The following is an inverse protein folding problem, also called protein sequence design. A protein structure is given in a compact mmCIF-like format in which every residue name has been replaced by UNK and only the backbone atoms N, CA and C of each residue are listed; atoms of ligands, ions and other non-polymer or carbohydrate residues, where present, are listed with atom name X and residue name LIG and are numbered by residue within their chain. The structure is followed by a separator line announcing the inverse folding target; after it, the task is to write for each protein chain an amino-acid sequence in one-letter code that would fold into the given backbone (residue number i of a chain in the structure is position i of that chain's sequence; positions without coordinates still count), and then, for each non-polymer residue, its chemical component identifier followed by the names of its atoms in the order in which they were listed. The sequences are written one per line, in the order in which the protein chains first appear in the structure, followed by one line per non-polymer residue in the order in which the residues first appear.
data_IF_335995397114
#
_entry.id   IF_335995397114
#
_cell.length_a   1.000
_cell.length_b   1.000
_cell.length_c   1.000
_cell.angle_alpha   90.00
_cell.angle_beta   90.00
_cell.angle_gamma   90.00
#
_symmetry.space_group_name_H-M   'P 1'
#
loop_
_entity.id
_entity.type
_entity.pdbx_description
1 polymer ?
#
# COMPACT_ATOMS: atom_id res chain seq x y z
N UNK A 1 3.78 39.64 -0.48
CA UNK A 1 4.60 39.46 0.38
C UNK A 1 3.76 38.13 0.94
N UNK A 2 4.78 36.92 1.22
CA UNK A 2 4.23 35.71 1.90
C UNK A 2 4.19 35.93 2.99
N UNK A 3 3.06 35.88 3.75
CA UNK A 3 3.04 35.84 5.40
C UNK A 3 3.55 34.59 6.09
N UNK A 4 5.08 34.52 6.46
CA UNK A 4 5.50 33.70 6.95
C UNK A 4 5.05 33.32 8.26
N UNK A 5 4.93 31.30 7.87
CA UNK A 5 3.99 30.43 8.62
C UNK A 5 5.39 29.61 8.87
N UNK A 6 6.74 30.59 8.98
CA UNK A 6 7.70 29.70 8.72
C UNK A 6 8.32 28.70 10.13
N UNK A 7 8.42 29.03 11.23
CA UNK A 7 8.67 28.40 12.38
C UNK A 7 7.90 26.93 12.56
N UNK A 8 6.68 27.59 13.09
CA UNK A 8 5.71 25.91 13.12
C UNK A 8 5.80 24.78 12.02
N UNK A 9 6.09 25.11 10.75
CA UNK A 9 6.15 24.10 9.78
C UNK A 9 7.61 23.36 9.77
N UNK A 10 8.41 24.30 10.38
CA UNK A 10 10.19 23.60 10.37
C UNK A 10 10.02 22.66 11.36
N UNK A 11 9.88 23.04 12.43
CA UNK A 11 8.96 22.19 14.21
C UNK A 11 8.56 21.09 13.56
N UNK A 12 7.63 20.74 13.13
CA UNK A 12 6.94 20.18 12.76
C UNK A 12 7.62 18.67 11.85
N UNK A 13 8.38 19.50 10.91
CA UNK A 13 8.97 18.44 10.00
C UNK A 13 10.02 18.04 10.85
N UNK A 14 11.29 18.54 11.54
CA UNK A 14 12.10 18.44 11.95
C UNK A 14 11.77 17.40 13.32
N UNK A 15 10.51 17.89 14.08
CA UNK A 15 9.70 15.90 15.07
C UNK A 15 9.57 15.21 14.00
N UNK A 16 9.11 14.96 12.74
CA UNK A 16 8.24 13.79 11.74
C UNK A 16 10.39 13.44 11.93
N UNK A 17 11.63 13.66 11.71
CA UNK A 17 12.49 13.06 11.29
C UNK A 17 13.23 12.71 12.39
N UNK A 18 13.33 13.42 13.16
CA UNK A 18 13.73 12.72 15.06
C UNK A 18 12.73 11.29 15.51
N UNK A 19 11.77 11.45 15.11
CA UNK A 19 11.14 10.45 15.37
C UNK A 19 11.02 9.26 14.75
N UNK A 20 11.59 9.12 13.11
CA UNK A 20 11.72 8.41 12.53
C UNK A 20 13.45 7.82 12.85
N UNK A 21 14.18 8.63 13.08
CA UNK A 21 15.42 8.35 13.64
C UNK A 21 15.06 7.36 14.81
N UNK A 22 14.65 8.10 15.85
CA UNK A 22 14.22 7.44 17.13
C UNK A 22 13.95 5.84 16.68
N UNK A 23 13.05 5.83 15.81
CA UNK A 23 12.30 4.49 15.38
C UNK A 23 13.43 3.55 14.60
N UNK A 24 14.40 3.93 14.11
CA UNK A 24 15.53 2.93 13.63
C UNK A 24 16.60 2.84 14.76
N UNK A 25 16.67 3.64 15.35
CA UNK A 25 17.12 3.87 16.67
C UNK A 25 17.20 2.85 17.93
N UNK A 26 15.55 2.75 17.94
CA UNK A 26 15.49 1.39 18.61
C UNK A 26 15.73 0.08 18.31
N UNK A 27 15.43 0.18 16.94
CA UNK A 27 15.53 -1.38 16.22
C UNK A 27 17.30 -1.30 16.25
N UNK A 28 18.35 -0.70 15.96
CA UNK A 28 19.04 -0.93 16.23
C UNK A 28 19.73 -1.36 17.58
N UNK A 29 18.96 -1.01 18.73
CA UNK A 29 19.32 -0.63 19.97
C UNK A 29 19.60 -2.16 20.67
N UNK A 30 18.79 -3.40 20.34
CA UNK A 30 19.36 -4.55 20.59
C UNK A 30 20.34 -4.89 19.95
N UNK A 31 21.14 -5.12 19.14
CA UNK A 31 22.54 -5.31 18.09
C UNK A 31 23.36 -3.83 18.90
N UNK A 32 23.08 -2.41 19.20
CA UNK A 32 24.49 -2.35 20.33
C UNK A 32 24.49 -3.18 21.67
N UNK A 33 23.40 -3.49 22.36
CA UNK A 33 23.58 -4.46 23.47
C UNK A 33 24.06 -5.26 23.39
N UNK A 34 23.76 -5.84 22.02
CA UNK A 34 24.30 -7.03 22.00
C UNK A 34 25.88 -7.12 21.50
N UNK A 35 26.51 -6.26 20.81
CA UNK A 35 27.40 -6.12 20.32
C UNK A 35 28.66 -5.11 21.53
N UNK A 36 27.82 -4.20 22.50
CA UNK A 36 28.62 -3.35 23.32
C UNK A 36 28.64 -4.52 24.23
N UNK A 37 28.01 -5.45 24.82
CA UNK A 37 27.96 -6.08 26.05
C UNK A 37 29.56 -7.63 25.70
N UNK A 38 29.45 -7.61 24.41
CA UNK A 38 30.83 -8.59 23.80
C UNK A 38 31.48 -7.87 23.95
N UNK A 39 31.62 -6.78 23.48
CA UNK A 39 33.02 -5.80 23.69
C UNK A 39 33.35 -5.41 25.34
N UNK A 40 31.94 -5.45 25.83
CA UNK A 40 33.00 -5.04 26.91
C UNK A 40 33.40 -5.92 27.84
N UNK A 41 32.96 -7.56 27.09
CA UNK A 41 33.58 -8.56 28.10
C UNK A 41 35.14 -8.89 27.72
N UNK A 42 35.16 -8.47 25.93
CA UNK A 42 36.31 -9.30 25.63
C UNK A 42 37.32 -8.01 25.69
N UNK A 43 37.38 -6.45 25.89
CA UNK A 43 38.09 -5.60 25.62
C UNK A 43 37.70 -4.99 27.10
N UNK A 44 37.37 -5.38 28.20
CA UNK A 44 37.35 -4.60 29.61
C UNK A 44 38.20 -4.22 30.07
N UNK A 45 39.60 -4.33 29.74
CA UNK A 45 40.47 -3.58 30.18
C UNK A 45 40.85 -2.05 29.79
N UNK A 46 40.25 -1.96 28.85
CA UNK A 46 40.01 -0.68 27.99
C UNK A 46 39.47 0.57 28.84
N UNK A 47 39.63 1.90 28.92
CA UNK A 47 38.82 2.80 29.51
C UNK A 47 37.39 2.73 28.76
N UNK A 48 37.25 2.61 27.18
CA UNK A 48 35.87 2.75 26.38
C UNK A 48 35.40 2.05 26.72
N UNK A 49 35.69 0.39 27.29
CA UNK A 49 35.17 -0.71 27.44
C UNK A 49 34.82 -1.35 28.81
N UNK A 50 35.46 -0.09 29.44
CA UNK A 50 35.59 -0.53 31.38
C UNK A 50 34.35 -0.68 32.00
N UNK A 51 33.30 0.26 31.67
CA UNK A 51 31.76 -0.52 32.03
C UNK A 51 30.76 -0.53 30.58
N UNK A 52 29.67 -1.30 30.96
CA UNK A 52 28.82 -1.70 29.90
C UNK A 52 28.64 -0.33 29.38
N UNK A 53 28.15 1.01 29.89
CA UNK A 53 27.13 1.70 29.59
C UNK A 53 28.79 2.69 29.01
N UNK A 54 29.64 3.03 28.56
CA UNK A 54 31.00 3.41 27.90
C UNK A 54 31.12 2.11 26.30
N UNK A 55 30.52 0.76 27.29
CA UNK A 55 30.81 0.04 25.78
C UNK A 55 29.58 0.56 24.91
N UNK A 56 28.40 0.72 25.40
CA UNK A 56 27.25 1.06 24.30
C UNK A 56 27.10 2.82 23.44
N UNK A 57 28.13 3.62 24.42
CA UNK A 57 28.90 5.04 23.58
C UNK A 57 29.70 4.17 23.16
N UNK A 58 30.66 3.48 23.00
CA UNK A 58 31.22 3.56 22.06
C UNK A 58 31.23 2.59 20.58
N UNK A 59 30.27 1.41 21.14
CA UNK A 59 29.35 1.05 19.99
C UNK A 59 28.50 2.28 18.79
N UNK A 60 27.81 2.56 19.36
CA UNK A 60 26.85 3.61 19.08
C UNK A 60 28.07 5.04 18.31
N UNK A 61 29.18 5.50 19.03
CA UNK A 61 30.03 5.98 17.67
C UNK A 61 30.69 5.25 16.65
N UNK A 62 31.05 3.85 17.00
CA UNK A 62 31.54 3.10 15.73
C UNK A 62 30.11 3.09 14.64
N UNK A 63 28.98 2.98 14.98
CA UNK A 63 27.98 3.03 13.90
C UNK A 63 27.87 4.23 13.31
N UNK A 64 28.31 5.23 13.79
CA UNK A 64 28.43 6.55 12.93
C UNK A 64 29.20 6.47 11.99
N UNK A 65 30.23 5.96 12.49
CA UNK A 65 31.60 5.24 10.87
C UNK A 65 32.89 5.54 11.87
N UNK A 66 32.96 5.94 12.88
CA UNK A 66 34.57 6.62 13.55
C UNK A 66 34.89 5.00 14.36
N UNK A 67 35.77 4.75 13.03
CA UNK A 67 36.20 2.91 13.70
C UNK A 67 37.87 3.15 13.58
N UNK A 68 38.28 3.54 15.22
CA UNK A 68 39.49 3.27 15.91
C UNK A 68 40.64 2.28 15.98
N UNK A 69 40.71 1.69 14.89
CA UNK A 69 41.14 0.28 15.14
C UNK A 69 42.04 -0.02 15.45
N UNK A 70 43.22 0.92 15.27
CA UNK A 70 44.46 1.36 16.39
C UNK A 70 44.51 1.42 17.87
N UNK A 71 44.00 2.53 18.01
CA UNK A 71 43.75 2.28 19.34
C UNK A 71 42.82 1.58 20.12
N UNK A 72 41.51 0.85 19.45
CA UNK A 72 40.76 -0.08 20.20
C UNK A 72 40.82 -1.53 20.28
N UNK A 73 41.71 -1.87 18.90
CA UNK A 73 42.31 -3.19 18.68
C UNK A 73 43.48 -3.52 18.51
N UNK A 74 44.42 -2.67 17.59
CA UNK A 74 45.59 -2.92 17.35
C UNK A 74 46.47 -3.00 18.62
N UNK A 75 46.94 -1.59 18.89
CA UNK A 75 47.63 -1.44 19.72
C UNK A 75 47.52 -2.28 21.76
N UNK A 76 46.21 -2.47 21.98
CA UNK A 76 46.13 -3.41 22.96
C UNK A 76 46.87 -5.15 22.54
N UNK A 77 46.26 -5.35 20.94
CA UNK A 77 46.76 -6.78 21.22
C UNK A 77 48.73 -6.84 20.85
N UNK A 78 48.83 -5.69 20.09
CA UNK A 78 50.28 -5.59 20.11
C UNK A 78 51.61 -5.61 21.11
N UNK A 79 50.40 -4.40 21.84
CA UNK A 79 51.22 -4.29 23.03
C UNK A 79 50.83 -5.46 24.25
N UNK A 80 50.28 -6.30 24.15
CA UNK A 80 50.23 -8.13 24.73
C UNK A 80 48.92 -7.41 26.19
N UNK A 81 48.75 -6.31 26.17
CA UNK A 81 47.51 -5.65 27.03
C UNK A 81 46.42 -6.73 27.25
N UNK A 82 45.96 -7.04 25.43
CA UNK A 82 44.87 -8.21 25.46
C UNK A 82 45.42 -9.27 25.82
N UNK A 83 44.74 -10.39 26.42
CA UNK A 83 45.56 -12.08 26.93
C UNK A 83 44.89 -12.91 25.93
N UNK A 84 45.26 -13.92 25.53
CA UNK A 84 45.21 -14.73 24.42
C UNK A 84 44.19 -15.86 25.41
N UNK A 85 42.92 -16.28 24.62
CA UNK A 85 42.79 -16.36 23.17
C UNK A 85 41.28 -14.39 22.77
N UNK A 86 41.17 -13.84 23.58
CA UNK A 86 40.55 -12.91 23.86
C UNK A 86 41.18 -11.53 22.62
N UNK A 87 42.37 -11.89 22.31
CA UNK A 87 43.06 -11.05 21.27
C UNK A 87 42.23 -11.51 19.69
N UNK A 88 42.29 -12.79 19.34
CA UNK A 88 41.67 -13.15 18.11
C UNK A 88 40.17 -12.98 18.31
N UNK A 89 39.72 -13.52 19.70
CA UNK A 89 38.18 -13.19 19.51
C UNK A 89 37.71 -11.50 19.07
N UNK A 90 38.56 -10.17 19.91
CA UNK A 90 38.54 -9.30 19.47
C UNK A 90 38.25 -9.53 17.95
N UNK A 91 39.11 -9.66 17.16
CA UNK A 91 39.19 -9.46 16.01
C UNK A 91 38.22 -9.98 15.03
N UNK A 92 37.77 -10.92 15.33
CA UNK A 92 36.31 -11.99 14.96
C UNK A 92 35.44 -11.00 15.46
N UNK A 93 35.03 -10.60 16.49
CA UNK A 93 34.00 -9.94 16.90
C UNK A 93 33.84 -8.14 15.82
N UNK A 94 35.39 -8.02 15.72
CA UNK A 94 35.54 -6.66 15.45
C UNK A 94 34.91 -6.99 13.85
N UNK A 95 35.35 -7.99 13.13
CA UNK A 95 34.81 -8.06 12.00
C UNK A 95 33.90 -8.60 11.28
N UNK A 96 32.84 -9.15 12.15
CA UNK A 96 31.48 -9.39 12.45
C UNK A 96 30.87 -8.00 12.44
N UNK A 97 31.15 -7.72 13.17
CA UNK A 97 30.76 -5.77 13.56
C UNK A 97 30.68 -4.45 12.30
N UNK A 98 31.84 -4.82 11.85
CA UNK A 98 31.79 -3.98 10.69
C UNK A 98 30.94 -4.69 9.10
N UNK A 99 30.86 -5.61 9.15
CA UNK A 99 29.78 -6.61 8.00
C UNK A 99 28.57 -6.25 8.62
N UNK A 100 28.21 -7.02 9.64
CA UNK A 100 26.40 -6.38 10.46
C UNK A 100 26.15 -5.40 10.41
N UNK A 101 26.67 -4.20 11.20
CA UNK A 101 26.41 -2.64 11.58
C UNK A 101 25.86 -2.53 10.44
N UNK A 102 26.73 -2.00 9.69
CA UNK A 102 26.41 -0.99 8.12
C UNK A 102 25.60 -1.98 7.47
N UNK A 103 25.26 -3.23 7.58
CA UNK A 103 24.42 -3.97 6.74
C UNK A 103 23.13 -3.56 7.24
N UNK A 104 22.80 -3.51 8.59
CA UNK A 104 21.56 -3.63 9.41
C UNK A 104 21.38 -2.42 9.49
N UNK A 105 22.08 -1.33 9.79
CA UNK A 105 21.95 0.10 9.35
C UNK A 105 21.18 0.77 8.40
N UNK A 106 21.61 0.03 7.24
CA UNK A 106 21.83 0.43 6.02
C UNK A 106 20.16 -0.46 5.56
N UNK A 107 19.90 -1.51 5.73
CA UNK A 107 18.89 -2.10 5.56
C UNK A 107 17.15 -1.62 6.31
N UNK A 108 17.70 -1.78 7.47
CA UNK A 108 16.53 -0.83 8.54
C UNK A 108 16.24 0.60 7.86
N UNK A 109 17.31 1.14 7.18
CA UNK A 109 16.79 3.12 7.16
C UNK A 109 15.90 3.01 6.01
N UNK A 110 16.60 2.09 4.95
CA UNK A 110 15.67 1.72 3.45
C UNK A 110 14.02 0.55 3.54
N UNK A 111 14.27 0.06 4.76
CA UNK A 111 12.81 -0.61 4.80
C UNK A 111 11.77 0.57 5.68
N UNK A 112 12.46 1.01 6.33
CA UNK A 112 11.74 2.44 7.06
C UNK A 112 11.03 3.34 6.15
N UNK A 113 12.25 3.76 4.96
CA UNK A 113 11.83 4.46 3.77
C UNK A 113 10.65 3.74 2.78
N UNK A 114 11.24 2.68 2.27
CA UNK A 114 9.98 2.03 1.87
C UNK A 114 8.36 1.76 2.44
N UNK A 115 8.88 1.39 3.47
CA UNK A 115 7.18 1.32 4.53
C UNK A 115 7.07 3.24 4.39
N UNK A 116 7.62 4.06 4.43
CA UNK A 116 6.62 5.39 4.48
C UNK A 116 6.12 5.65 2.91
N UNK A 117 7.19 5.19 1.81
CA UNK A 117 6.69 5.09 0.66
C UNK A 117 5.53 5.06 0.33
N UNK A 118 4.94 3.02 0.53
CA UNK A 118 4.19 2.49 0.78
C UNK A 118 3.20 3.43 1.19
N UNK A 119 2.91 3.95 2.32
CA UNK A 119 2.38 4.51 2.94
C UNK A 119 1.49 5.78 1.64
N UNK A 120 2.69 6.60 1.32
CA UNK A 120 2.13 7.18 0.67
C UNK A 120 1.28 7.23 -0.94
N UNK A 121 1.83 5.91 -1.23
CA UNK A 121 1.61 5.39 -2.53
C UNK A 121 0.14 4.65 -1.88
N UNK A 122 -0.74 4.32 -0.83
CA UNK A 122 -1.31 3.98 -0.93
C UNK A 122 -2.60 5.09 -0.80
N UNK A 123 -1.93 5.60 0.05
CA UNK A 123 -2.81 6.98 0.80
C UNK A 123 -3.47 7.64 -1.09
N UNK A 124 -2.32 7.68 -2.01
CA UNK A 124 -2.95 8.74 -3.22
C UNK A 124 -3.69 7.94 -4.02
N UNK A 125 -3.73 6.45 -3.76
CA UNK A 125 -4.44 5.48 -4.67
C UNK A 125 -5.92 5.60 -3.76
N UNK A 126 -6.01 5.98 -2.59
CA UNK A 126 -7.48 5.96 -1.81
C UNK A 126 -7.93 7.04 -2.18
N UNK A 127 -6.92 8.23 -2.06
CA UNK A 127 -7.49 9.43 -2.52
C UNK A 127 -8.17 9.66 -3.89
N UNK A 128 -7.55 8.83 -4.79
CA UNK A 128 -8.14 8.95 -6.61
C UNK A 128 -9.50 8.36 -6.08
N UNK A 129 -9.33 6.98 -5.40
CA UNK A 129 -10.68 6.51 -5.50
C UNK A 129 -11.69 7.06 -4.85
N UNK A 130 -11.78 7.65 -3.97
CA UNK A 130 -12.57 8.77 -3.15
C UNK A 130 -13.02 9.78 -4.28
N UNK A 131 -12.11 10.20 -5.38
CA UNK A 131 -12.36 11.14 -5.92
C UNK A 131 -13.16 10.62 -7.48
N UNK A 132 -13.13 9.32 -7.79
CA UNK A 132 -14.26 8.54 -8.75
C UNK A 132 -15.26 8.50 -7.95
N UNK A 133 -15.39 7.62 -6.59
CA UNK A 133 -16.89 7.08 -6.01
C UNK A 133 -17.41 8.73 -5.70
N UNK A 134 -16.92 10.24 -5.85
CA UNK A 134 -17.98 11.68 -5.74
C UNK A 134 -18.65 11.92 -6.67
N UNK A 135 -17.73 11.29 -8.00
CA UNK A 135 -17.93 11.73 -9.85
C UNK A 135 -19.28 10.47 -9.55
N UNK A 136 -18.94 9.73 -9.52
CA UNK A 136 -20.42 8.50 -9.71
C UNK A 136 -21.40 9.08 -8.75
N UNK A 137 -21.23 9.13 -7.70
CA UNK A 137 -22.18 9.61 -7.00
C UNK A 137 -23.07 10.77 -7.43
N UNK A 138 -22.16 12.07 -7.87
CA UNK A 138 -23.18 12.86 -8.72
C UNK A 138 -23.98 13.08 -9.91
N UNK A 139 -23.35 12.07 -10.27
CA UNK A 139 -23.75 11.85 -11.55
C UNK A 139 -25.62 10.70 -11.76
N UNK A 140 -25.05 9.58 -10.44
CA UNK A 140 -26.62 9.38 -9.80
C UNK A 140 -27.63 10.29 -9.64
N UNK A 141 -26.97 11.15 -8.89
CA UNK A 141 -27.59 11.80 -8.13
C UNK A 141 -28.23 12.73 -9.24
N UNK A 142 -27.68 13.25 -10.31
CA UNK A 142 -28.15 14.22 -11.39
C UNK A 142 -29.23 13.32 -12.16
N UNK A 143 -28.90 11.68 -12.39
CA UNK A 143 -30.12 10.85 -13.21
C UNK A 143 -30.76 10.75 -12.29
N UNK A 144 -31.04 10.55 -11.06
CA UNK A 144 -32.14 10.70 -9.73
C UNK A 144 -33.00 11.43 -10.32
N UNK A 145 -32.38 12.87 -10.22
CA UNK A 145 -33.35 14.11 -10.45
C UNK A 145 -33.91 14.31 -11.54
N UNK A 146 -33.46 13.95 -12.65
CA UNK A 146 -33.85 13.92 -13.84
C UNK A 146 -34.95 12.91 -14.31
N UNK A 147 -35.03 11.91 -13.63
CA UNK A 147 -36.49 10.99 -13.62
C UNK A 147 -36.94 11.48 -12.82
N UNK A 148 -36.86 12.11 -11.71
CA UNK A 148 -38.05 13.08 -10.86
C UNK A 148 -38.59 13.79 -11.49
N UNK A 149 -37.97 14.90 -12.32
CA UNK A 149 -38.80 15.61 -13.53
C UNK A 149 -39.13 15.19 -14.31
N UNK A 150 -38.77 14.03 -15.13
CA UNK A 150 -39.59 13.20 -16.11
C UNK A 150 -41.30 12.65 -15.62
N UNK A 151 -40.98 12.04 -14.39
CA UNK A 151 -42.08 11.61 -13.80
C UNK A 151 -43.28 12.44 -13.06
N UNK A 152 -42.65 13.42 -12.21
CA UNK A 152 -43.69 14.79 -12.30
C UNK A 152 -44.27 15.51 -13.64
N UNK A 153 -43.43 15.70 -14.65
CA UNK A 153 -44.01 15.80 -15.49
C UNK A 153 -44.96 15.49 -16.65
N UNK A 154 -45.16 13.86 -16.89
CA UNK A 154 -45.71 12.81 -17.24
C UNK A 154 -46.77 12.73 -16.18
N UNK A 155 -46.90 12.66 -14.84
CA UNK A 155 -47.91 12.95 -14.21
C UNK A 155 -49.18 13.73 -14.28
N UNK A 156 -48.10 15.21 -14.69
CA UNK A 156 -48.89 16.39 -15.22
C UNK A 156 -49.63 16.14 -16.37
N UNK A 157 -48.96 16.20 -17.35
CA UNK A 157 -49.48 15.74 -18.91
C UNK A 157 -50.71 14.76 -18.57
N UNK A 158 -50.60 13.66 -17.68
CA UNK A 158 -51.22 12.65 -17.84
C UNK A 158 -53.05 13.38 -17.02
N UNK A 159 -52.82 14.10 -15.99
CA UNK A 159 -53.65 14.83 -15.29
C UNK A 159 -54.20 15.74 -16.05
N UNK A 160 -53.58 16.33 -17.06
CA UNK A 160 -53.85 17.15 -18.52
C UNK A 160 -54.68 16.56 -19.40
N UNK A 161 -53.80 15.28 -19.80
CA UNK A 161 -55.01 14.73 -20.82
C UNK A 161 -56.20 13.80 -20.29
N UNK A 162 -56.30 13.36 -19.30
CA UNK A 162 -57.00 12.56 -18.37
C UNK A 162 -58.30 13.65 -18.27
N UNK A 163 -58.39 15.13 -18.52
CA UNK A 163 -59.10 16.34 -18.70
C UNK A 163 -60.17 16.33 -19.50
N UNK A 164 -58.98 15.97 -21.07
CA UNK A 164 -59.46 16.47 -22.15
C UNK A 164 -60.20 15.25 -22.99
N UNK A 165 -61.46 15.49 -23.21
CA UNK A 165 -62.38 14.84 -23.63
C UNK A 165 -61.93 14.11 -24.98
N UNK A 166 -61.55 14.65 -25.60
CA UNK A 166 -61.10 13.96 -27.47
C UNK A 166 -59.89 12.87 -26.97
N UNK A 167 -59.42 12.54 -26.37
CA UNK A 167 -57.99 11.89 -26.28
C UNK A 167 -58.10 10.29 -25.62
N UNK A 168 -59.19 10.20 -25.09
CA UNK A 168 -59.57 8.83 -24.32
C UNK A 168 -59.43 7.04 -25.99
N UNK A 169 -60.00 7.94 -26.58
CA UNK A 169 -59.74 6.78 -28.21
C UNK A 169 -58.27 6.69 -28.23
N UNK A 170 -57.75 7.72 -28.66
CA UNK A 170 -56.39 7.59 -29.25
C UNK A 170 -55.25 6.79 -28.19
N UNK A 171 -55.76 7.30 -27.03
CA UNK A 171 -54.78 6.78 -25.75
C UNK A 171 -54.84 5.20 -25.53
N UNK A 172 -55.71 4.89 -25.74
CA UNK A 172 -56.68 3.32 -25.98
C UNK A 172 -56.03 2.92 -27.35
N UNK A 173 -55.98 2.96 -28.17
CA UNK A 173 -55.17 2.50 -29.60
C UNK A 173 -54.06 2.65 -29.01
N UNK A 174 -53.06 3.77 -28.74
CA UNK A 174 -51.32 3.66 -28.33
C UNK A 174 -51.37 2.34 -27.53
N UNK A 175 -52.01 2.78 -26.34
CA UNK A 175 -51.49 1.51 -25.26
C UNK A 175 -51.96 -0.14 -25.89
N UNK A 176 -52.65 -0.20 -26.99
CA UNK A 176 -53.11 -1.13 -27.53
C UNK A 176 -51.78 -1.84 -28.15
N UNK A 177 -51.18 -0.70 -29.15
CA UNK A 177 -49.73 -1.24 -30.17
C UNK A 177 -48.59 -1.00 -28.86
N UNK A 178 -48.95 -0.25 -27.89
CA UNK A 178 -47.19 -0.35 -26.94
C UNK A 178 -47.58 -2.15 -26.24
N UNK A 179 -48.78 -2.45 -25.92
CA UNK A 179 -48.72 -4.00 -25.50
C UNK A 179 -48.86 -5.12 -26.09
N UNK A 180 -48.94 -4.94 -27.43
CA UNK A 180 -48.39 -5.51 -28.74
C UNK A 180 -47.10 -5.59 -28.64
N UNK A 181 -46.43 -4.48 -29.19
CA UNK A 181 -45.00 -4.30 -29.15
C UNK A 181 -44.23 -4.87 -28.09
N UNK A 182 -44.42 -5.03 -27.45
CA UNK A 182 -44.14 -5.54 -25.80
C UNK A 182 -43.64 -6.81 -25.96
N UNK A 183 -45.39 -7.58 -25.94
CA UNK A 183 -45.51 -8.84 -26.40
C UNK A 183 -44.64 -9.29 -27.67
N UNK A 184 -44.55 -8.88 -28.52
CA UNK A 184 -43.52 -9.47 -30.00
C UNK A 184 -41.81 -8.90 -28.86
N UNK A 185 -41.48 -8.43 -28.39
CA UNK A 185 -40.25 -7.69 -28.21
C UNK A 185 -39.66 -9.19 -27.18
N UNK A 186 -40.71 -9.45 -26.29
CA UNK A 186 -40.87 -10.81 -24.99
C UNK A 186 -40.56 -11.63 -26.07
N UNK A 187 -41.39 -12.39 -27.29
CA UNK A 187 -41.22 -13.41 -27.85
C UNK A 187 -39.65 -13.06 -28.62
N UNK A 188 -39.14 -12.42 -29.63
CA UNK A 188 -38.22 -12.22 -30.16
C UNK A 188 -36.56 -12.60 -28.63
N UNK A 189 -36.94 -12.00 -27.62
CA UNK A 189 -36.04 -12.52 -26.79
C UNK A 189 -36.19 -13.83 -26.59
N UNK A 190 -37.11 -14.43 -26.27
CA UNK A 190 -37.01 -16.23 -25.97
C UNK A 190 -36.07 -16.58 -27.09
N UNK A 191 -36.83 -16.02 -28.39
CA UNK A 191 -36.00 -16.96 -29.34
C UNK A 191 -34.66 -16.68 -29.67
N UNK A 192 -34.49 -15.85 -29.75
CA UNK A 192 -32.78 -15.73 -29.25
C UNK A 192 -32.01 -16.15 -28.18
N UNK A 193 -32.73 -16.12 -27.11
CA UNK A 193 -32.08 -17.18 -25.77
C UNK A 193 -32.27 -19.00 -25.72
N UNK A 194 -33.32 -18.99 -27.04
CA UNK A 194 -33.07 -20.55 -27.74
C UNK A 194 -31.90 -20.55 -29.31
N UNK A 195 -31.83 -19.81 -29.88
CA UNK A 195 -31.06 -19.73 -30.32
C UNK A 195 -29.29 -20.02 -30.32
N UNK A 196 -28.75 -19.30 -29.20
CA UNK A 196 -28.14 -19.13 -28.53
C UNK A 196 -27.54 -20.36 -27.42
N UNK A 197 -28.69 -21.13 -26.55
CA UNK A 197 -28.40 -22.43 -26.43
C UNK A 197 -28.15 -23.45 -27.37
N UNK A 198 -28.52 -23.48 -28.85
CA UNK A 198 -28.35 -24.51 -29.39
C UNK A 198 -27.06 -24.01 -29.82
N UNK A 199 -26.63 -22.95 -30.38
CA UNK A 199 -25.33 -22.70 -30.50
C UNK A 199 -23.81 -23.06 -29.50
N UNK A 200 -24.37 -22.91 -28.24
CA UNK A 200 -23.42 -24.02 -27.05
C UNK A 200 -23.56 -24.86 -27.31
N UNK A 201 -25.02 -25.86 -27.45
CA UNK A 201 -24.48 -27.04 -27.63
C UNK A 201 -23.74 -27.53 -28.96
N UNK A 202 -23.82 -26.60 -30.06
CA UNK A 202 -23.07 -27.39 -31.02
C UNK A 202 -22.02 -27.36 -30.71
N UNK A 203 -21.50 -26.13 -30.15
CA UNK A 203 -20.07 -25.73 -29.73
C UNK A 203 -19.12 -26.83 -29.07
N UNK A 204 -20.14 -27.38 -28.33
CA UNK A 204 -19.85 -28.42 -27.55
C UNK A 204 -19.72 -30.09 -28.06
N UNK A 205 -20.58 -30.03 -28.87
CA UNK A 205 -20.72 -31.45 -29.71
C UNK A 205 -19.26 -30.98 -30.63
N UNK A 206 -19.18 -30.14 -31.36
CA UNK A 206 -18.15 -29.79 -32.36
C UNK A 206 -16.67 -29.97 -31.67
N UNK A 207 -16.50 -29.47 -30.01
CA UNK A 207 -15.04 -29.88 -29.59
C UNK A 207 -14.77 -31.23 -28.87
N UNK A 208 -16.32 -31.92 -28.73
CA UNK A 208 -15.95 -33.71 -28.35
C UNK A 208 -15.50 -34.60 -30.02
N UNK A 209 -15.98 -33.63 -31.20
CA UNK A 209 -15.32 -34.05 -31.98
C UNK A 209 -14.14 -33.98 -32.51
N UNK A 210 -13.47 -32.74 -32.38
CA UNK A 210 -12.07 -32.22 -32.46
C UNK A 210 -11.51 -33.23 -31.13
N UNK A 211 -12.13 -33.21 -30.33
CA UNK A 211 -11.04 -34.51 -29.55
C UNK A 211 -10.55 -35.67 -29.36
N UNK A 212 -11.69 -36.55 -30.30
CA UNK A 212 -11.77 -37.92 -30.99
C UNK A 212 -11.20 -37.65 -32.10
N UNK A 213 -10.87 -36.77 -33.30
CA UNK A 213 -9.66 -36.83 -34.13
C UNK A 213 -8.00 -36.68 -33.90
N UNK A 214 -8.29 -36.54 -32.33
CA UNK A 214 -6.50 -36.14 -32.30
C UNK A 214 -6.08 -37.92 -31.26
N UNK A 215 -7.25 -38.66 -31.51
CA UNK A 215 -6.20 -39.92 -31.00
C UNK A 215 -6.87 -41.05 -32.28
N UNK A 216 -5.95 -40.92 -33.39
CA UNK A 216 -5.52 -41.84 -34.41
C UNK A 216 -3.88 -41.18 -34.46
#
# INVERSE_FOLDING_TARGET
MPRLPTFGIYVVMLQSVLLTIAKVGFMLGFLIIAFGLSFHIILGHKTYFSSASYSFIKVFDMILGELDYIEVFFDPIYNGKTLAPYNVLALIFYFGFIIVMPIAAMNLMVDLAVGDIHKIERNAVLSCLNIQKFYISKEEKRERGLFTQIQNNLSQDMIEVSQSSAVENDVRELKEIASNHGRRVKMMAHQVNYLLKINSEMREKLNKIFEKDIII
#
